data_IF_214741499717
#
_entry.id   IF_214741499717
#
_cell.length_a   1.000
_cell.length_b   1.000
_cell.length_c   1.000
_cell.angle_alpha   90.00
_cell.angle_beta   90.00
_cell.angle_gamma   90.00
#
_symmetry.space_group_name_H-M   'P 1'
#
loop_
_entity.id
_entity.type
_entity.pdbx_description
1 polymer ?
#
# COMPACT_ATOMS: atom_id res chain seq x y z
N UNK A 1 -23.65 -11.96 2.14
CA UNK A 1 -22.91 -10.86 2.54
C UNK A 1 -21.77 -11.29 3.37
N UNK A 2 -20.44 -11.56 3.09
CA UNK A 2 -19.61 -12.20 4.19
C UNK A 2 -18.78 -10.65 4.93
N UNK A 3 -19.71 -10.50 5.91
CA UNK A 3 -18.78 -9.64 7.00
C UNK A 3 -17.47 -10.17 6.91
N UNK A 4 -16.41 -9.41 6.41
CA UNK A 4 -15.30 -9.96 6.70
C UNK A 4 -14.75 -8.92 7.94
N UNK A 5 -15.00 -9.61 9.42
CA UNK A 5 -14.41 -9.05 10.27
C UNK A 5 -12.82 -8.34 10.21
N UNK A 6 -12.60 -7.37 9.35
CA UNK A 6 -11.59 -6.23 8.99
C UNK A 6 -10.90 -6.42 10.43
N UNK A 7 -9.40 -7.26 9.87
CA UNK A 7 -8.58 -7.44 11.23
C UNK A 7 -8.38 -5.85 11.26
N UNK A 8 -7.54 -5.93 13.24
CA UNK A 8 -7.25 -4.63 13.22
C UNK A 8 -6.48 -4.08 12.89
N UNK A 9 -5.36 -5.08 12.55
CA UNK A 9 -4.10 -5.06 11.30
C UNK A 9 -4.59 -3.94 10.18
N UNK A 10 -5.39 -4.53 9.49
CA UNK A 10 -5.90 -4.19 8.32
C UNK A 10 -6.70 -2.78 8.25
N UNK A 11 -7.10 -2.42 9.33
CA UNK A 11 -7.48 -1.56 9.56
C UNK A 11 -6.75 -0.12 9.99
N UNK A 12 -5.42 -0.55 10.61
CA UNK A 12 -4.45 0.22 11.17
C UNK A 12 -3.42 0.15 9.92
N UNK A 13 -3.28 -0.63 8.78
CA UNK A 13 -2.41 -0.06 7.56
C UNK A 13 -3.11 0.60 6.87
N UNK A 14 -4.33 0.61 6.38
CA UNK A 14 -4.83 1.12 5.56
C UNK A 14 -4.38 2.91 5.81
N UNK A 15 -4.13 3.17 7.64
CA UNK A 15 -4.07 4.57 7.91
C UNK A 15 -2.63 4.97 7.91
N UNK A 16 -1.78 3.75 7.75
CA UNK A 16 -0.57 3.92 8.05
C UNK A 16 0.13 4.01 6.95
N UNK A 17 -0.08 3.38 5.90
CA UNK A 17 0.56 2.79 4.11
C UNK A 17 1.22 4.06 3.74
N UNK A 18 -0.35 4.80 3.53
CA UNK A 18 -0.19 6.27 2.52
C UNK A 18 1.26 6.97 3.54
N UNK A 19 1.31 6.93 4.58
CA UNK A 19 2.47 7.78 5.26
C UNK A 19 3.42 6.80 5.21
N UNK A 20 3.85 5.45 5.13
CA UNK A 20 4.88 4.39 5.15
C UNK A 20 5.18 4.40 3.81
N UNK A 21 4.75 4.72 2.67
CA UNK A 21 4.90 4.85 1.26
C UNK A 21 6.18 6.30 1.11
N UNK A 22 7.59 6.09 1.43
CA UNK A 22 7.80 7.06 0.96
C UNK A 22 9.10 6.93 -0.16
N UNK A 23 9.27 6.13 -0.68
CA UNK A 23 9.85 5.86 -2.03
C UNK A 23 9.25 5.59 -3.20
N UNK A 24 9.75 5.77 -4.17
CA UNK A 24 8.50 6.17 -5.50
C UNK A 24 8.38 4.47 -5.80
N UNK A 25 8.87 3.91 -5.39
CA UNK A 25 8.40 2.24 -5.73
C UNK A 25 8.63 1.63 -4.63
N UNK A 26 7.40 0.47 -4.63
CA UNK A 26 7.99 -0.27 -3.44
C UNK A 26 7.21 -2.17 -4.26
N UNK A 27 7.96 -2.99 -3.61
CA UNK A 27 7.53 -4.26 -3.74
C UNK A 27 6.56 -4.69 -2.51
N UNK A 28 5.64 -5.33 -2.93
CA UNK A 28 4.18 -5.93 -1.85
C UNK A 28 5.11 -6.17 -0.63
N UNK A 29 6.20 -7.93 -0.80
CA UNK A 29 6.95 -8.24 -0.34
C UNK A 29 8.13 -6.98 0.67
N UNK A 30 8.67 -6.30 0.00
CA UNK A 30 9.28 -5.38 1.09
C UNK A 30 8.53 -4.83 2.05
N UNK A 31 7.58 -4.20 1.61
CA UNK A 31 6.56 -3.53 2.45
C UNK A 31 5.58 -4.43 3.19
N UNK A 32 5.86 -5.27 3.47
CA UNK A 32 4.63 -6.11 4.36
C UNK A 32 5.91 -6.62 5.25
N UNK A 33 7.64 -7.01 4.68
CA UNK A 33 8.61 -7.16 5.85
C UNK A 33 8.78 -6.20 6.99
N UNK A 34 8.98 -4.89 6.18
CA UNK A 34 9.17 -3.77 6.89
C UNK A 34 8.15 -3.88 8.25
N UNK A 35 6.69 -3.89 8.18
CA UNK A 35 5.68 -3.63 8.79
C UNK A 35 5.95 -5.08 10.08
N UNK A 36 5.94 -5.94 9.14
CA UNK A 36 5.97 -7.36 9.97
C UNK A 36 6.88 -7.56 11.10
N UNK A 37 8.56 -6.67 10.55
CA UNK A 37 9.66 -6.37 11.84
C UNK A 37 9.17 -5.46 12.37
N UNK A 38 8.56 -4.41 11.75
CA UNK A 38 7.98 -3.20 13.31
C UNK A 38 7.05 -3.60 14.06
N UNK A 39 5.99 -4.30 13.92
CA UNK A 39 5.17 -5.31 14.77
C UNK A 39 5.44 -6.59 15.24
N UNK A 40 6.74 -6.92 14.76
CA UNK A 40 7.08 -8.56 15.95
C UNK A 40 6.28 -9.46 15.08
N UNK A 41 5.86 -9.06 14.14
CA UNK A 41 4.50 -10.51 13.62
C UNK A 41 5.60 -11.57 12.56
N UNK A 42 5.19 -12.58 12.50
CA UNK A 42 5.61 -13.19 11.23
C UNK A 42 4.83 -12.31 9.81
N UNK A 43 5.37 -12.49 8.79
CA UNK A 43 5.53 -12.04 7.41
C UNK A 43 4.25 -12.52 6.94
N UNK A 44 3.57 -13.73 7.09
CA UNK A 44 2.26 -14.10 6.19
C UNK A 44 1.02 -13.90 6.78
N UNK A 45 1.69 -13.29 8.33
CA UNK A 45 0.18 -12.25 9.18
C UNK A 45 -0.01 -11.54 8.57
N UNK A 46 0.75 -10.43 8.03
CA UNK A 46 0.70 -9.02 7.09
C UNK A 46 0.56 -8.99 6.12
N UNK A 47 0.76 -10.00 5.29
CA UNK A 47 1.64 -9.80 3.41
C UNK A 47 -0.27 -9.91 2.53
N UNK A 48 -1.67 -10.09 3.60
CA UNK A 48 -2.72 -10.79 3.08
C UNK A 48 -3.37 -9.05 3.51
N UNK A 49 -2.88 -8.51 4.40
CA UNK A 49 -3.75 -7.22 4.67
C UNK A 49 -2.79 -5.89 4.32
N UNK A 50 -1.67 -6.13 3.96
CA UNK A 50 -1.24 -4.97 2.97
C UNK A 50 -1.40 -5.02 1.43
N UNK A 51 -1.80 -6.83 0.99
CA UNK A 51 -2.07 -6.52 -0.25
C UNK A 51 -3.69 -6.01 -0.51
N UNK A 52 -4.48 -6.24 0.35
CA UNK A 52 -5.64 -5.24 0.69
C UNK A 52 -5.60 -4.08 0.58
N UNK A 53 -4.93 -3.57 1.79
CA UNK A 53 -4.58 -1.96 1.90
C UNK A 53 -4.32 -1.32 0.31
N UNK A 54 -3.10 -1.91 -0.03
CA UNK A 54 -2.27 -1.35 -0.98
C UNK A 54 -3.70 -1.43 -2.39
N UNK A 55 -4.15 -2.71 -3.05
CA UNK A 55 -5.87 -2.48 -3.67
C UNK A 55 -6.14 -1.52 -3.51
N UNK A 56 -6.79 -1.15 -2.41
CA UNK A 56 -7.97 0.03 -1.73
C UNK A 56 -7.03 1.23 -2.49
N UNK A 57 -5.66 1.61 -1.96
CA UNK A 57 -5.02 2.72 -2.86
C UNK A 57 -4.95 2.70 -4.20
N UNK A 58 -4.87 1.69 -4.85
CA UNK A 58 -5.21 1.74 -6.35
C UNK A 58 -6.33 2.26 -6.85
N UNK A 59 -7.41 1.67 -5.99
CA UNK A 59 -8.70 1.78 -6.04
C UNK A 59 -9.07 3.69 -6.31
N UNK A 60 -8.05 3.93 -5.36
CA UNK A 60 -8.65 5.23 -5.09
C UNK A 60 -7.18 6.08 -5.71
N UNK A 61 -6.54 5.46 -6.66
CA UNK A 61 -5.61 6.36 -7.32
C UNK A 61 -4.61 7.00 -6.61
N UNK A 62 -4.35 6.76 -5.30
CA UNK A 62 -3.27 7.23 -5.03
C UNK A 62 -1.86 6.66 -4.94
N UNK A 63 -1.85 5.77 -5.91
CA UNK A 63 -1.08 4.33 -6.44
C UNK A 63 -1.57 3.50 -7.46
N UNK A 64 -0.32 3.01 -8.18
CA UNK A 64 -0.31 2.16 -9.43
C UNK A 64 0.35 0.58 -8.99
N UNK A 65 -0.03 -0.10 -9.40
CA UNK A 65 0.37 -1.53 -9.52
C UNK A 65 1.20 -1.88 -10.54
N UNK A 66 2.32 -2.22 -10.74
CA UNK A 66 2.46 -2.22 -12.03
C UNK A 66 2.91 -3.96 -11.70
N UNK A 67 1.80 -5.11 -12.71
CA UNK A 67 2.03 -6.18 -12.75
C UNK A 67 3.15 -7.44 -13.07
N UNK A 68 3.93 -6.09 -14.08
CA UNK A 68 5.52 -6.86 -14.38
C UNK A 68 6.33 -7.17 -13.55
N UNK A 69 6.28 -6.05 -12.92
CA UNK A 69 7.55 -6.16 -11.54
C UNK A 69 6.94 -6.60 -10.10
N UNK A 70 5.40 -6.57 -10.18
CA UNK A 70 4.81 -7.03 -8.75
C UNK A 70 4.75 -5.73 -7.79
N UNK A 71 5.05 -4.31 -8.46
CA UNK A 71 5.53 -3.17 -7.31
C UNK A 71 4.19 -2.35 -7.61
N UNK A 72 4.58 -1.54 -6.19
CA UNK A 72 3.76 -0.61 -6.27
C UNK A 72 4.24 0.88 -6.39
N UNK A 73 3.83 1.52 -7.27
CA UNK A 73 4.30 2.78 -7.80
C UNK A 73 3.41 4.15 -7.22
N UNK A 74 3.80 5.09 -6.12
CA UNK A 74 3.27 6.37 -6.04
C UNK A 74 2.88 6.97 -6.72
N UNK A 75 1.75 7.43 -7.31
CA UNK A 75 0.99 8.39 -8.27
C UNK A 75 1.27 9.23 -7.72
N UNK A 76 2.59 10.07 -7.95
CA UNK A 76 2.47 11.16 -7.82
C UNK A 76 1.52 12.21 -8.06
N UNK A 77 0.90 12.80 -7.20
CA UNK A 77 -0.23 13.83 -7.77
C UNK A 77 0.77 14.75 -8.67
N UNK A 78 0.54 14.82 -9.80
CA UNK A 78 1.12 15.58 -10.75
C UNK A 78 -0.06 16.88 -10.35
N UNK A 79 0.21 17.69 -9.31
CA UNK A 79 -0.38 18.88 -9.11
C UNK A 79 0.00 20.19 -10.78
N UNK A 80 -0.56 19.96 -11.05
CA UNK A 80 -0.82 20.69 -12.14
C UNK A 80 0.07 21.23 -12.88
N UNK A 81 0.78 20.54 -13.89
CA UNK A 81 1.31 21.39 -15.24
C UNK A 81 0.49 22.37 -15.78
N UNK A 82 0.16 23.14 -15.39
CA UNK A 82 -0.09 24.67 -15.50
C UNK A 82 0.65 25.78 -15.99
N UNK A 83 1.90 25.00 -16.88
CA UNK A 83 2.89 25.65 -17.27
C UNK A 83 1.72 26.06 -19.24
N UNK A 84 1.15 27.06 -18.97
CA UNK A 84 0.92 27.33 -19.91
C UNK A 84 1.32 29.10 -20.39
N UNK A 85 2.10 28.48 -22.02
CA UNK A 85 3.02 29.40 -21.81
C UNK A 85 2.66 30.90 -22.68
#
# INVERSE_FOLDING_TARGET
MRYFCESPLAIALRQELPKRLKAHSYTIIDLAQEIAQDLGCPLCEVLTPVSEALMELVAQHQVEFDPSCRRVILCQQVALLGTVS
#
